data_IF_629887436996
#
_entry.id   IF_629887436996
#
_cell.length_a   1.000
_cell.length_b   1.000
_cell.length_c   1.000
_cell.angle_alpha   90.00
_cell.angle_beta   90.00
_cell.angle_gamma   90.00
#
_symmetry.space_group_name_H-M   'P 1'
#
loop_
_entity.id
_entity.type
_entity.pdbx_description
1 polymer ?
#
# COMPACT_ATOMS: atom_id res chain seq x y z
N UNK A 1 10.89 19.51 20.18
CA UNK A 1 10.03 17.98 19.99
C UNK A 1 8.11 18.67 19.96
N UNK A 2 7.77 19.97 20.82
CA UNK A 2 6.21 19.42 21.72
C UNK A 2 5.82 20.24 20.38
N UNK A 3 6.09 21.28 19.02
CA UNK A 3 5.90 22.13 18.34
C UNK A 3 5.66 21.24 17.16
N UNK A 4 6.57 19.80 16.71
CA UNK A 4 5.65 18.95 15.87
C UNK A 4 4.54 18.11 16.18
N UNK A 5 4.81 17.84 17.23
CA UNK A 5 3.07 16.86 17.59
C UNK A 5 2.08 17.53 17.22
N UNK A 6 2.17 19.14 17.80
CA UNK A 6 0.78 19.82 17.42
C UNK A 6 0.60 20.56 16.17
N UNK A 7 1.46 20.11 15.51
CA UNK A 7 1.00 20.51 13.99
C UNK A 7 0.70 19.09 13.33
N UNK A 8 0.89 18.13 14.13
CA UNK A 8 0.64 16.35 13.36
C UNK A 8 -1.24 16.22 13.59
N UNK A 9 -1.35 16.98 15.30
CA UNK A 9 -2.57 16.79 15.71
C UNK A 9 -3.25 17.76 14.88
N UNK A 10 -3.38 18.84 14.25
CA UNK A 10 -3.87 20.09 13.90
C UNK A 10 -4.11 19.43 12.60
N UNK A 11 -3.08 19.05 12.29
CA UNK A 11 -3.45 18.44 10.56
C UNK A 11 -4.10 17.16 10.40
N UNK A 12 -4.49 15.94 11.47
CA UNK A 12 -5.56 15.20 11.11
C UNK A 12 -7.03 16.17 11.82
N UNK A 13 -6.88 16.45 12.14
CA UNK A 13 -8.22 17.14 12.88
C UNK A 13 -9.16 17.86 12.09
N UNK A 14 -8.91 18.43 10.63
CA UNK A 14 -10.13 18.15 9.43
C UNK A 14 -9.99 17.04 9.21
N UNK A 15 -9.75 15.95 8.58
CA UNK A 15 -9.67 14.58 8.15
C UNK A 15 -10.83 13.73 8.76
N UNK A 16 -10.82 14.07 10.07
CA UNK A 16 -11.60 13.45 11.20
C UNK A 16 -13.16 13.87 11.46
N UNK A 17 -13.68 15.11 10.71
CA UNK A 17 -14.77 16.46 11.01
C UNK A 17 -15.54 16.15 9.61
N UNK A 18 -14.80 15.46 8.69
CA UNK A 18 -15.59 15.35 7.17
C UNK A 18 -16.70 13.70 7.18
N UNK A 19 -16.10 12.55 8.65
CA UNK A 19 -16.97 11.54 8.41
C UNK A 19 -18.32 12.50 9.23
N UNK A 20 -18.84 12.76 8.37
CA UNK A 20 -20.66 12.77 8.24
C UNK A 20 -20.65 10.99 8.33
N UNK A 21 -21.49 10.82 9.83
CA UNK A 21 -22.18 9.59 10.08
C UNK A 21 -23.18 9.68 9.65
N UNK A 22 -23.54 9.54 8.02
CA UNK A 22 -24.35 8.86 7.62
C UNK A 22 -25.12 7.93 7.74
N UNK A 23 -25.73 7.84 8.75
CA UNK A 23 -26.66 6.26 8.88
C UNK A 23 -26.53 5.33 8.01
N UNK A 24 -25.74 4.12 8.55
CA UNK A 24 -25.34 3.14 7.24
C UNK A 24 -27.15 2.38 7.19
N UNK A 25 -27.20 2.48 6.37
CA UNK A 25 -28.77 1.90 5.69
C UNK A 25 -28.82 0.59 5.65
N UNK A 26 -29.48 0.02 6.77
CA UNK A 26 -29.84 -1.33 7.03
C UNK A 26 -30.63 -1.79 6.07
N UNK A 27 -30.63 -2.47 5.20
CA UNK A 27 -31.25 -2.39 3.70
C UNK A 27 -32.81 -3.35 4.25
N UNK A 28 -33.91 -3.27 4.06
CA UNK A 28 -35.17 -3.14 4.80
C UNK A 28 -35.39 -3.10 5.89
N UNK A 29 -34.70 -2.43 6.75
CA UNK A 29 -34.98 -1.60 8.07
C UNK A 29 -36.26 -1.46 8.03
N UNK A 30 -36.66 -0.13 7.24
CA UNK A 30 -37.89 0.58 6.65
C UNK A 30 -39.05 0.08 6.37
N UNK A 31 -38.94 -1.57 6.23
CA UNK A 31 -40.24 -2.52 6.20
C UNK A 31 -40.57 -3.27 7.34
N UNK A 32 -38.90 -3.38 8.44
CA UNK A 32 -38.92 -4.20 9.17
C UNK A 32 -39.78 -3.31 10.33
N UNK A 33 -39.85 -1.72 10.76
CA UNK A 33 -39.65 -1.01 11.28
C UNK A 33 -41.60 -0.72 11.34
N UNK A 34 -41.69 -0.38 9.91
CA UNK A 34 -42.89 -0.08 9.41
C UNK A 34 -44.56 -1.68 9.91
N UNK A 35 -43.55 -2.29 10.32
CA UNK A 35 -44.68 -3.92 11.07
C UNK A 35 -45.32 -3.32 11.59
N UNK A 36 -46.48 -4.06 12.24
CA UNK A 36 -47.26 -3.63 13.24
C UNK A 36 -47.46 -4.84 14.44
N UNK A 37 -47.58 -5.83 13.65
CA UNK A 37 -47.87 -7.28 14.14
C UNK A 37 -46.47 -7.38 15.02
N UNK A 38 -46.41 -8.13 15.97
CA UNK A 38 -44.87 -8.24 17.03
C UNK A 38 -44.07 -9.56 16.64
N UNK A 39 -45.29 -10.39 16.09
CA UNK A 39 -44.68 -11.59 15.37
C UNK A 39 -44.20 -11.29 14.19
N UNK A 40 -44.69 -10.70 12.87
CA UNK A 40 -43.92 -10.39 11.81
C UNK A 40 -42.61 -9.46 12.05
N UNK A 41 -43.21 -8.54 12.95
CA UNK A 41 -41.68 -7.79 13.06
C UNK A 41 -40.57 -8.58 13.66
N UNK A 42 -40.66 -9.17 14.61
CA UNK A 42 -39.62 -10.47 15.17
C UNK A 42 -38.96 -11.10 13.89
N UNK A 43 -40.00 -11.62 13.29
CA UNK A 43 -39.26 -12.91 12.11
C UNK A 43 -38.70 -11.50 10.49
N UNK A 44 -38.97 -10.27 10.74
CA UNK A 44 -38.73 -9.67 9.59
C UNK A 44 -36.80 -9.04 10.31
N UNK A 45 -36.97 -8.95 11.18
CA UNK A 45 -35.69 -7.92 12.12
C UNK A 45 -34.65 -9.44 12.28
N UNK A 46 -35.06 -10.80 12.30
CA UNK A 46 -34.24 -11.81 12.26
C UNK A 46 -33.64 -12.33 10.96
N UNK A 47 -34.43 -12.28 10.06
CA UNK A 47 -33.77 -12.22 8.78
C UNK A 47 -32.88 -11.24 8.22
N UNK A 48 -33.35 -9.67 8.70
CA UNK A 48 -32.47 -8.73 8.30
C UNK A 48 -30.66 -8.76 8.75
N UNK A 49 -30.76 -9.38 10.30
CA UNK A 49 -29.50 -9.79 11.14
C UNK A 49 -28.86 -10.78 10.96
N UNK A 50 -29.40 -11.84 10.03
CA UNK A 50 -28.81 -13.13 8.84
C UNK A 50 -28.14 -12.53 7.87
N UNK A 51 -28.71 -11.57 7.23
CA UNK A 51 -28.57 -11.08 5.99
C UNK A 51 -27.20 -9.91 6.31
N UNK A 52 -27.54 -8.87 7.23
CA UNK A 52 -26.56 -8.60 7.96
C UNK A 52 -24.57 -9.45 7.88
N UNK A 53 -24.87 -10.44 8.72
CA UNK A 53 -24.71 -11.03 9.40
C UNK A 53 -23.31 -11.92 8.38
N UNK A 54 -24.37 -12.20 6.96
CA UNK A 54 -23.72 -12.88 6.04
C UNK A 54 -22.46 -12.09 5.60
N UNK A 55 -23.15 -10.63 5.31
CA UNK A 55 -22.83 -9.57 4.37
C UNK A 55 -21.28 -8.99 5.30
N UNK A 56 -21.46 -9.00 6.58
CA UNK A 56 -20.21 -8.58 7.23
C UNK A 56 -19.09 -9.97 6.96
N UNK A 57 -19.51 -11.14 7.35
CA UNK A 57 -18.81 -12.20 6.70
C UNK A 57 -18.07 -12.03 5.47
N UNK A 58 -19.48 -11.90 4.51
CA UNK A 58 -18.10 -11.74 3.09
C UNK A 58 -17.37 -10.64 2.47
N UNK A 59 -18.14 -9.34 3.21
CA UNK A 59 -17.12 -8.50 3.46
C UNK A 59 -15.37 -8.32 3.96
N UNK A 60 -15.54 -9.20 4.93
CA UNK A 60 -14.38 -9.85 5.97
C UNK A 60 -13.32 -10.17 5.21
N UNK A 61 -14.03 -11.47 4.63
CA UNK A 61 -13.35 -12.60 3.57
C UNK A 61 -12.59 -11.61 2.37
N UNK A 62 -13.33 -10.85 1.59
CA UNK A 62 -13.19 -9.76 0.52
C UNK A 62 -11.73 -9.53 1.01
N UNK A 63 -11.92 -8.77 2.29
CA UNK A 63 -11.14 -7.84 2.44
C UNK A 63 -9.60 -8.13 2.91
N UNK A 64 -9.79 -9.20 3.55
CA UNK A 64 -8.48 -10.13 3.69
C UNK A 64 -8.03 -10.98 2.60
N UNK A 65 -8.76 -11.09 1.96
CA UNK A 65 -8.14 -11.95 0.21
C UNK A 65 -7.39 -10.53 -0.49
N UNK A 66 -7.64 -9.57 -0.16
CA UNK A 66 -7.59 -7.94 -0.68
C UNK A 66 -5.83 -7.94 0.02
N UNK A 67 -6.17 -7.60 0.99
CA UNK A 67 -5.35 -7.61 2.17
C UNK A 67 -3.66 -8.87 1.76
N UNK A 68 -3.98 -9.82 1.51
CA UNK A 68 -3.04 -11.09 1.33
C UNK A 68 -2.24 -11.10 -0.33
N UNK A 69 -3.53 -10.63 -1.24
CA UNK A 69 -3.21 -10.28 -2.53
C UNK A 69 -2.35 -8.80 -2.74
N UNK A 70 -2.03 -8.57 -1.86
CA UNK A 70 -1.22 -6.88 -1.41
C UNK A 70 -0.27 -7.62 -0.69
N UNK A 71 -0.28 -7.95 0.14
CA UNK A 71 1.28 -8.53 0.86
C UNK A 71 1.79 -9.12 -0.36
N UNK A 72 1.35 -10.33 -1.25
CA UNK A 72 2.56 -10.91 -2.04
C UNK A 72 2.95 -10.09 -3.12
N UNK A 73 1.45 -8.90 -3.58
CA UNK A 73 3.00 -7.71 -4.74
C UNK A 73 3.71 -7.26 -3.51
N UNK A 74 3.67 -6.77 -2.61
CA UNK A 74 4.43 -6.21 -1.81
C UNK A 74 5.82 -7.07 -2.18
N UNK A 75 6.04 -8.50 -1.51
CA UNK A 75 7.31 -9.22 -1.81
C UNK A 75 7.63 -9.45 -3.00
N UNK A 76 6.95 -9.64 -4.07
CA UNK A 76 7.45 -9.88 -5.21
C UNK A 76 7.89 -8.26 -6.05
N UNK A 77 7.79 -6.70 -5.11
CA UNK A 77 8.48 -5.71 -5.13
C UNK A 77 9.82 -5.57 -4.70
N UNK A 78 9.78 -6.00 -3.45
CA UNK A 78 11.17 -5.97 -2.72
C UNK A 78 12.15 -7.34 -3.21
N UNK A 79 11.45 -8.32 -4.02
CA UNK A 79 12.46 -9.11 -4.96
C UNK A 79 12.54 -8.33 -5.81
N UNK A 80 12.17 -7.54 -6.67
CA UNK A 80 12.55 -6.83 -7.76
C UNK A 80 13.61 -5.77 -7.24
N UNK A 81 13.63 -5.19 -6.23
CA UNK A 81 14.26 -3.63 -5.50
C UNK A 81 15.65 -4.56 -5.27
N UNK A 82 15.42 -5.59 -4.57
CA UNK A 82 16.69 -6.30 -4.02
C UNK A 82 17.56 -6.86 -5.77
N UNK A 83 16.77 -7.02 -6.66
CA UNK A 83 17.63 -7.24 -7.97
C UNK A 83 17.79 -6.26 -8.78
N UNK A 84 17.48 -5.13 -8.66
CA UNK A 84 17.74 -3.50 -8.95
C UNK A 84 18.92 -3.22 -8.06
N UNK A 85 18.91 -3.37 -6.62
CA UNK A 85 19.69 -2.70 -6.12
C UNK A 85 21.17 -3.17 -6.35
N UNK A 86 21.57 -4.87 -6.53
CA UNK A 86 22.28 -5.70 -7.04
C UNK A 86 23.15 -4.80 -8.26
N UNK A 87 22.13 -4.87 -9.04
CA UNK A 87 22.72 -4.33 -11.33
C UNK A 87 23.09 -2.85 -10.94
N UNK A 88 22.70 -1.78 -9.76
CA UNK A 88 23.48 -0.82 -9.71
C UNK A 88 24.41 -0.69 -9.21
N UNK A 89 24.70 -1.43 -7.61
CA UNK A 89 26.23 -2.12 -7.96
C UNK A 89 27.07 -2.52 -8.35
N UNK A 90 26.86 -3.56 -9.26
CA UNK A 90 27.60 -4.18 -10.70
C UNK A 90 27.67 -2.91 -11.28
N UNK A 91 26.81 -2.79 -11.97
CA UNK A 91 27.54 -1.33 -12.89
C UNK A 91 28.22 -0.08 -12.34
N UNK A 92 27.93 0.48 -11.26
CA UNK A 92 28.79 1.31 -9.99
C UNK A 92 30.22 0.78 -10.14
N UNK A 93 29.96 -0.86 -9.98
CA UNK A 93 32.19 -1.25 -9.60
C UNK A 93 32.29 -1.07 -11.23
N UNK A 94 31.66 -1.76 -12.11
CA UNK A 94 32.18 -1.30 -13.70
C UNK A 94 32.91 -0.48 -13.54
N UNK A 95 31.73 0.89 -13.97
CA UNK A 95 32.03 2.31 -14.07
C UNK A 95 33.36 2.75 -13.34
N UNK A 96 34.04 2.14 -12.12
CA UNK A 96 34.93 2.91 -11.14
C UNK A 96 35.72 1.74 -12.22
N UNK A 97 35.99 0.68 -12.43
CA UNK A 97 37.18 0.02 -12.99
C UNK A 97 37.46 0.30 -14.33
N UNK A 98 36.42 0.84 -15.33
CA UNK A 98 36.37 1.84 -16.43
C UNK A 98 37.35 3.01 -16.29
N UNK A 99 36.86 3.20 -15.43
CA UNK A 99 37.45 4.96 -14.38
C UNK A 99 39.07 4.82 -14.45
N UNK A 100 39.14 3.49 -13.68
CA UNK A 100 40.81 3.47 -13.12
C UNK A 100 41.68 2.67 -14.90
N UNK A 101 40.98 2.04 -15.54
CA UNK A 101 41.14 1.53 -16.37
C UNK A 101 42.27 2.86 -17.45
N UNK A 102 40.82 3.54 -17.83
CA UNK A 102 40.99 5.02 -18.57
C UNK A 102 42.47 6.00 -17.74
N UNK A 103 42.42 6.28 -16.28
CA UNK A 103 43.61 6.98 -15.74
C UNK A 103 44.77 6.22 -16.05
N UNK A 104 45.15 5.01 -15.96
CA UNK A 104 45.90 4.34 -16.35
C UNK A 104 46.56 3.96 -17.54
N UNK A 105 45.76 4.60 -18.77
CA UNK A 105 45.95 4.47 -20.05
C UNK A 105 46.91 5.79 -20.44
N UNK A 106 46.38 6.86 -19.78
CA UNK A 106 46.69 8.36 -19.82
C UNK A 106 48.33 8.51 -19.60
N UNK A 107 48.82 8.03 -18.37
CA UNK A 107 49.94 7.81 -17.84
C UNK A 107 51.10 7.42 -18.44
N UNK A 108 50.64 6.27 -19.40
CA UNK A 108 51.66 5.52 -20.30
C UNK A 108 52.60 6.78 -20.94
N UNK A 109 53.70 6.60 -20.93
CA UNK A 109 54.54 7.14 -21.98
C UNK A 109 54.37 7.85 -23.38
N UNK A 110 54.38 8.83 -23.85
CA UNK A 110 54.77 8.36 -25.38
C UNK A 110 55.55 7.53 -25.90
N UNK A 111 55.37 6.95 -26.85
CA UNK A 111 56.61 6.00 -27.69
C UNK A 111 57.44 6.93 -28.10
N UNK A 112 58.64 6.42 -27.40
CA UNK A 112 59.50 7.33 -27.67
C UNK A 112 60.32 6.34 -28.57
N UNK A 113 60.96 6.99 -29.96
CA UNK A 113 61.96 6.43 -30.99
C UNK A 113 61.76 5.38 -32.02
N UNK A 114 61.29 5.35 -33.45
CA UNK A 114 62.33 6.07 -33.89
C UNK A 114 62.78 5.65 -35.90
N UNK A 115 62.94 6.43 -36.37
CA UNK A 115 64.01 6.62 -37.52
C UNK A 115 63.19 6.07 -39.00
N UNK A 116 62.63 6.79 -39.90
CA UNK A 116 63.79 6.85 -41.40
C UNK A 116 62.99 8.11 -41.56
#
# INVERSE_FOLDING_TARGET
MPRTLAAVCFAMLPLVARTQALAQDVPGIEICTVEKTMERRTSCLQSNVDFLQKTITKLNLDHQQKIDAANRQIDALKVTLVGLQKTVGDLQAAQTKQADDLKKKQDAPPPKDAVK
#
